data_IF_734074948453
#
_entry.id   IF_734074948453
#
_cell.length_a   1.000
_cell.length_b   1.000
_cell.length_c   1.000
_cell.angle_alpha   90.00
_cell.angle_beta   90.00
_cell.angle_gamma   90.00
#
_symmetry.space_group_name_H-M   'P 1'
#
loop_
_entity.id
_entity.type
_entity.pdbx_description
1 polymer ?
#
# COMPACT_ATOMS: atom_id res chain seq x y z
N UNK A 1 1.82 -8.97 17.90
CA UNK A 1 -0.21 -8.79 17.48
C UNK A 1 -0.92 -9.86 17.22
N UNK A 2 -0.10 -11.07 16.85
CA UNK A 2 -1.50 -12.09 16.56
C UNK A 2 -1.79 -12.01 15.54
N UNK A 3 -1.19 -10.57 14.32
CA UNK A 3 -1.67 -10.38 12.85
C UNK A 3 -1.00 -11.61 12.24
N UNK A 4 -1.39 -12.35 11.00
CA UNK A 4 -0.18 -12.30 9.50
C UNK A 4 -1.08 -11.56 8.55
N UNK A 5 -0.01 -11.27 7.78
CA UNK A 5 0.36 -10.56 6.42
C UNK A 5 1.04 -11.68 5.92
N UNK A 6 0.20 -10.83 4.39
CA UNK A 6 1.13 -11.65 3.28
C UNK A 6 1.92 -10.21 2.85
N UNK A 7 2.94 -10.52 1.99
CA UNK A 7 3.91 -9.51 1.99
C UNK A 7 4.01 -9.58 0.21
N UNK A 8 3.65 -8.65 -0.60
CA UNK A 8 3.99 -8.95 -2.09
C UNK A 8 5.15 -7.99 -2.82
N UNK A 9 5.71 -8.42 -3.08
CA UNK A 9 6.52 -6.93 -4.25
C UNK A 9 5.76 -7.17 -5.51
N UNK A 10 5.65 -6.14 -6.01
CA UNK A 10 3.83 -5.61 -7.36
C UNK A 10 5.64 -4.50 -8.11
N UNK A 11 6.52 -5.07 -8.79
CA UNK A 11 7.63 -4.36 -9.22
C UNK A 11 6.94 -3.54 -10.86
N UNK A 12 5.71 -4.11 -11.29
CA UNK A 12 5.44 -3.90 -12.88
C UNK A 12 4.03 -2.88 -12.50
N UNK A 13 3.88 -1.84 -12.16
CA UNK A 13 3.06 -0.93 -11.36
C UNK A 13 2.03 -1.08 -13.23
N UNK A 14 2.68 -0.81 -14.48
CA UNK A 14 2.10 -0.87 -15.72
C UNK A 14 1.73 -2.10 -16.09
N UNK A 15 1.60 -3.38 -15.15
CA UNK A 15 1.27 -4.71 -16.02
C UNK A 15 1.09 -4.99 -14.27
N UNK A 16 -0.73 -4.58 -13.57
CA UNK A 16 -0.77 -5.43 -12.50
C UNK A 16 -0.69 -6.55 -12.34
N UNK A 17 0.36 -7.43 -11.40
CA UNK A 17 -0.78 -9.31 -11.37
C UNK A 17 -1.54 -9.51 -10.81
N UNK A 18 -2.40 -9.23 -10.73
CA UNK A 18 -4.12 -9.58 -10.60
C UNK A 18 -3.94 -11.08 -10.58
N UNK A 19 -3.24 -12.07 -11.08
CA UNK A 19 -3.94 -13.36 -10.96
C UNK A 19 -2.74 -13.74 -9.65
N UNK A 20 -1.77 -13.40 -8.72
CA UNK A 20 -1.06 -13.22 -8.23
C UNK A 20 -1.40 -12.62 -7.18
N UNK A 21 -2.03 -11.14 -7.04
CA UNK A 21 -2.26 -10.32 -6.21
C UNK A 21 -4.00 -10.63 -5.35
N UNK A 22 -4.66 -11.00 -6.68
CA UNK A 22 -5.71 -10.84 -6.20
C UNK A 22 -6.52 -12.21 -5.20
N UNK A 23 -5.88 -13.35 -5.56
CA UNK A 23 -6.41 -14.30 -4.32
C UNK A 23 -5.64 -14.02 -3.10
N UNK A 24 -4.30 -13.28 -2.74
CA UNK A 24 -3.94 -12.86 -1.38
C UNK A 24 -4.75 -11.96 -0.90
N UNK A 25 -5.69 -11.26 -1.39
CA UNK A 25 -6.28 -10.01 -1.26
C UNK A 25 -7.74 -10.32 -0.64
N UNK A 26 -8.23 -11.50 -1.42
CA UNK A 26 -9.23 -12.27 -0.88
C UNK A 26 -9.20 -13.09 0.01
N UNK A 27 -7.90 -13.87 0.61
CA UNK A 27 -7.65 -14.80 1.72
C UNK A 27 -7.61 -13.33 2.90
N UNK A 28 -7.16 -12.18 2.48
CA UNK A 28 -6.95 -11.13 3.48
C UNK A 28 -8.16 -10.43 3.82
N UNK A 29 -9.31 -10.91 3.26
CA UNK A 29 -10.56 -10.52 3.14
C UNK A 29 -10.64 -8.98 2.64
N UNK A 30 -10.28 -8.68 1.61
CA UNK A 30 -9.87 -7.58 1.20
C UNK A 30 -9.54 -6.34 1.50
N UNK A 31 -8.83 -6.86 2.68
CA UNK A 31 -8.19 -5.66 3.49
C UNK A 31 -6.79 -5.42 2.71
N UNK A 32 -6.13 -4.63 2.09
CA UNK A 32 -4.87 -3.95 0.91
C UNK A 32 -4.33 -3.00 2.13
N UNK A 33 -2.69 -3.07 2.07
CA UNK A 33 -2.21 -2.06 2.41
C UNK A 33 -1.19 -2.09 1.37
N UNK A 34 -1.02 -0.87 0.54
CA UNK A 34 0.17 -0.43 -0.10
C UNK A 34 1.21 0.46 0.09
N UNK A 35 2.62 0.29 0.00
CA UNK A 35 3.38 1.41 0.00
C UNK A 35 4.34 1.74 -1.25
N UNK A 36 4.43 2.75 -1.36
CA UNK A 36 5.70 3.20 -2.50
C UNK A 36 5.72 4.51 -2.33
N UNK A 37 7.45 4.81 -2.67
CA UNK A 37 8.03 6.03 -2.70
C UNK A 37 7.88 6.65 -4.18
N UNK A 38 6.51 7.15 -3.67
CA UNK A 38 5.66 7.59 -5.38
C UNK A 38 4.98 8.39 -4.85
N UNK A 39 3.88 9.12 -5.77
CA UNK A 39 2.59 9.90 -5.84
C UNK A 39 1.91 8.77 -5.36
N UNK A 40 0.67 9.25 -4.19
CA UNK A 40 -0.33 8.06 -4.10
C UNK A 40 -1.05 8.06 -5.59
N UNK A 41 -1.71 9.65 -5.73
CA UNK A 41 -2.12 9.76 -6.90
C UNK A 41 -1.48 9.35 -8.52
N UNK A 42 -2.15 8.58 -9.04
CA UNK A 42 -2.26 7.73 -9.91
C UNK A 42 -0.44 6.80 -9.74
N UNK A 43 -0.30 6.50 -8.44
CA UNK A 43 0.52 5.51 -8.45
C UNK A 43 0.50 4.43 -8.45
N UNK A 44 1.09 3.40 -7.91
CA UNK A 44 0.95 1.84 -7.99
C UNK A 44 -0.03 1.43 -7.23
N UNK A 45 -0.28 2.28 -5.91
CA UNK A 45 -1.25 1.55 -4.75
C UNK A 45 -3.05 1.85 -6.27
N UNK A 46 -3.27 2.99 -6.48
CA UNK A 46 -4.02 3.21 -7.19
C UNK A 46 -4.67 2.42 -8.70
N UNK A 47 -3.24 1.96 -9.21
CA UNK A 47 -3.44 1.35 -10.74
C UNK A 47 -4.09 -0.07 -10.11
N UNK A 48 -3.47 -0.74 -8.98
CA UNK A 48 -3.39 -1.93 -8.49
C UNK A 48 -5.09 -2.04 -7.86
N UNK A 49 -6.01 -0.75 -7.21
CA UNK A 49 -6.91 -0.74 -6.99
C UNK A 49 -7.71 -0.62 -7.78
N UNK A 50 -7.53 -0.30 -8.95
CA UNK A 50 -8.24 -0.22 -10.05
C UNK A 50 -8.22 -1.30 -11.02
N UNK A 51 -7.37 -1.85 -10.94
CA UNK A 51 -7.30 -3.33 -11.85
C UNK A 51 -8.07 -4.41 -11.18
N UNK A 52 -7.93 -4.47 -9.18
CA UNK A 52 -8.83 -5.06 -8.85
C UNK A 52 -10.15 -5.47 -8.64
N UNK A 53 -10.66 -3.91 -8.79
CA UNK A 53 -12.04 -3.47 -9.07
C UNK A 53 -12.47 -3.91 -10.45
N UNK A 54 -11.72 -3.75 -11.14
CA UNK A 54 -12.27 -4.16 -12.84
C UNK A 54 -12.17 -5.78 -13.07
N UNK A 55 -11.73 -6.43 -11.85
CA UNK A 55 -11.56 -7.90 -11.94
C UNK A 55 -12.58 -8.44 -10.88
N UNK A 56 -13.49 -7.78 -10.34
CA UNK A 56 -14.93 -7.66 -9.65
C UNK A 56 -14.45 -8.07 -8.40
N UNK A 57 -12.98 -7.98 -7.51
CA UNK A 57 -12.28 -8.19 -5.91
C UNK A 57 -12.47 -7.38 -5.07
N UNK A 58 -13.66 -6.89 -4.28
CA UNK A 58 -13.81 -6.52 -3.61
C UNK A 58 -13.06 -6.04 -2.36
N UNK A 59 -12.33 -5.17 -1.94
CA UNK A 59 -11.30 -4.33 -1.37
C UNK A 59 -11.45 -3.14 -0.48
N UNK A 60 -11.04 -2.92 0.53
CA UNK A 60 -10.44 -1.78 1.28
C UNK A 60 -9.30 -1.18 1.22
N UNK A 61 -8.86 -0.36 0.22
CA UNK A 61 -7.40 0.46 0.42
C UNK A 61 -6.87 1.26 1.50
N UNK A 62 -5.64 1.01 2.10
CA UNK A 62 -4.97 2.28 2.42
C UNK A 62 -3.27 2.13 1.77
N UNK A 63 -3.62 3.61 1.68
CA UNK A 63 -1.94 3.71 0.36
C UNK A 63 -0.69 4.52 0.89
N UNK A 64 0.61 4.49 1.51
CA UNK A 64 1.30 4.83 1.72
C UNK A 64 2.02 5.05 0.64
N UNK A 65 2.55 6.89 0.81
CA UNK A 65 3.08 7.02 -0.82
C UNK A 65 2.84 9.14 -0.45
N UNK A 66 3.72 9.13 -0.99
CA UNK A 66 3.48 11.35 -1.20
C UNK A 66 2.46 11.56 -2.12
N UNK A 67 2.02 12.72 -0.96
CA UNK A 67 0.81 13.17 -1.25
C UNK A 67 0.02 14.90 -2.13
N UNK A 68 0.30 14.80 -2.85
CA UNK A 68 0.99 16.25 -4.09
C UNK A 68 2.02 16.77 -3.54
N UNK A 69 2.85 16.33 -3.27
CA UNK A 69 3.92 17.52 -2.74
C UNK A 69 5.23 17.43 -3.49
N UNK A 70 5.96 18.08 -4.02
CA UNK A 70 6.94 17.93 -4.51
C UNK A 70 8.24 17.41 -3.32
N UNK A 71 9.06 17.07 -4.35
CA UNK A 71 10.43 16.33 -3.85
C UNK A 71 11.32 17.74 -2.89
N UNK A 72 11.78 16.54 -1.73
CA UNK A 72 12.50 17.26 -0.99
C UNK A 72 13.88 16.78 -1.29
N UNK A 73 15.11 17.70 -0.62
CA UNK A 73 16.38 17.38 -0.24
C UNK A 73 16.12 16.87 1.01
N UNK A 74 17.35 15.93 1.11
CA UNK A 74 17.65 15.25 2.48
C UNK A 74 19.54 14.93 2.31
N UNK A 75 20.06 14.86 3.71
CA UNK A 75 21.12 14.23 3.76
C UNK A 75 21.46 12.75 3.54
N UNK A 76 19.98 12.37 4.44
CA UNK A 76 20.17 10.63 4.06
C UNK A 76 17.89 10.28 3.19
N UNK A 77 18.04 9.13 2.47
CA UNK A 77 16.41 8.75 1.89
C UNK A 77 15.87 8.94 3.32
N UNK A 78 16.10 8.00 4.64
CA UNK A 78 15.45 7.69 5.49
C UNK A 78 14.86 8.90 6.04
N UNK A 79 15.45 9.88 6.59
CA UNK A 79 14.74 10.88 6.81
C UNK A 79 13.48 11.54 5.69
N UNK A 80 13.24 11.20 4.49
CA UNK A 80 12.17 11.77 3.98
C UNK A 80 10.93 10.47 3.85
N UNK A 81 11.65 9.45 4.10
CA UNK A 81 10.62 8.17 4.25
C UNK A 81 9.86 8.24 5.94
N UNK A 82 10.90 9.25 6.82
CA UNK A 82 10.26 9.02 8.42
C UNK A 82 9.25 10.20 8.11
N UNK A 83 9.46 10.91 7.01
CA UNK A 83 8.80 12.83 6.73
C UNK A 83 7.47 12.72 6.26
N UNK A 84 7.79 11.52 4.78
CA UNK A 84 6.40 11.07 4.42
C UNK A 84 5.53 9.84 5.22
N UNK A 85 6.00 9.42 5.99
CA UNK A 85 5.39 8.17 6.44
C UNK A 85 5.43 7.15 6.14
N UNK A 86 6.43 7.09 5.19
CA UNK A 86 6.62 5.45 4.44
C UNK A 86 7.74 4.67 5.06
N UNK A 87 7.37 4.34 6.68
CA UNK A 87 7.90 3.81 7.80
C UNK A 87 7.19 2.12 8.15
N UNK A 88 7.93 1.36 8.81
CA UNK A 88 7.06 -0.05 8.82
C UNK A 88 6.40 0.39 10.11
N UNK A 89 6.15 1.66 11.12
CA UNK A 89 5.13 1.86 11.84
C UNK A 89 3.77 2.32 11.57
N UNK A 90 4.07 3.54 10.03
CA UNK A 90 3.08 3.59 9.74
C UNK A 90 2.35 2.75 8.92
N UNK A 91 3.29 1.40 8.36
CA UNK A 91 2.19 0.31 7.97
C UNK A 91 1.83 -0.52 8.57
N UNK A 92 2.16 -0.74 9.87
CA UNK A 92 2.13 -1.07 10.96
C UNK A 92 0.24 -0.82 11.26
N UNK A 93 0.25 0.78 11.72
CA UNK A 93 -0.47 1.31 11.59
C UNK A 93 -2.14 1.17 10.76
N UNK A 94 -1.61 1.56 9.52
CA UNK A 94 -2.43 1.51 8.46
C UNK A 94 -3.18 -0.26 8.47
N UNK A 95 -2.18 -1.50 8.73
CA UNK A 95 -2.94 -2.99 9.01
C UNK A 95 -3.62 -2.68 9.64
N UNK A 96 -3.68 -2.00 10.80
CA UNK A 96 -3.98 -1.87 12.38
C UNK A 96 -5.69 -1.64 12.15
N UNK A 97 -5.50 -0.31 11.22
CA UNK A 97 -7.23 0.37 11.38
C UNK A 97 -8.16 -0.27 10.44
N UNK A 98 -7.21 -1.10 9.21
CA UNK A 98 -7.96 -1.90 8.47
C UNK A 98 -8.52 -3.76 9.17
N UNK A 99 -7.85 -3.75 10.08
CA UNK A 99 -8.69 -4.98 11.11
C UNK A 99 -9.62 -4.81 12.17
N UNK A 100 -9.32 -3.20 12.25
CA UNK A 100 -10.93 -2.86 13.48
C UNK A 100 -9.87 -2.84 14.63
N UNK A 101 -8.70 -2.68 14.44
CA UNK A 101 -7.90 -2.53 15.92
C UNK A 101 -7.38 -1.21 15.99
N UNK A 102 -7.20 -0.25 17.41
CA UNK A 102 -6.24 0.71 17.53
C UNK A 102 -4.55 0.53 17.52
N UNK A 103 -3.77 1.48 16.86
CA UNK A 103 -2.23 1.42 17.40
C UNK A 103 -2.06 1.26 18.58
#
# INVERSE_FOLDING_TARGET
RGIRATVINNPFINRVDVETIGPAVQRAKGRLVTIEDHQVIGGMGSQLSHALSQAGIEHRVHSLGIRGEFGQSAYIAEHLYEHHGLTADRMVEAALALVGRRA
#
